data_IF_270500624507
#
_entry.id   IF_270500624507
#
_cell.length_a   1.000
_cell.length_b   1.000
_cell.length_c   1.000
_cell.angle_alpha   90.00
_cell.angle_beta   90.00
_cell.angle_gamma   90.00
#
_symmetry.space_group_name_H-M   'P 1'
#
loop_
_entity.id
_entity.type
_entity.pdbx_description
1 polymer ?
#
# COMPACT_ATOMS: atom_id res chain seq x y z
N UNK A 1 -16.27 2.54 -11.67
CA UNK A 1 -14.63 2.40 -12.14
C UNK A 1 -13.70 1.38 -12.13
N UNK A 2 -13.34 1.52 -13.42
CA UNK A 2 -12.63 0.29 -14.10
C UNK A 2 -11.79 -0.57 -12.96
N UNK A 3 -11.90 -1.94 -12.71
CA UNK A 3 -11.09 -2.87 -11.66
C UNK A 3 -9.60 -2.56 -12.08
N UNK A 4 -8.42 -2.93 -11.38
CA UNK A 4 -7.41 -2.69 -11.66
C UNK A 4 -6.53 -4.14 -10.87
N UNK A 5 -6.51 -4.90 -11.56
CA UNK A 5 -5.93 -6.33 -11.06
C UNK A 5 -4.11 -6.30 -10.59
N UNK A 6 -3.55 -4.88 -11.35
CA UNK A 6 -2.01 -4.71 -10.99
C UNK A 6 -1.59 -3.10 -10.88
N UNK A 7 -1.88 -2.82 -10.04
CA UNK A 7 -1.75 -1.32 -9.55
C UNK A 7 -0.01 -1.31 -8.97
N UNK A 8 0.53 -0.46 -9.74
CA UNK A 8 1.93 -0.58 -9.60
C UNK A 8 2.29 1.14 -8.30
N UNK A 9 3.93 1.03 -8.29
CA UNK A 9 3.76 2.54 -7.67
C UNK A 9 3.74 3.36 -8.72
N UNK A 10 3.23 4.79 -8.11
CA UNK A 10 2.63 6.12 -9.43
C UNK A 10 1.82 5.98 -10.46
N UNK A 11 0.86 5.00 -9.85
CA UNK A 11 -0.97 4.45 -10.44
C UNK A 11 -1.53 5.47 -8.75
N UNK A 12 -2.79 5.58 -9.71
CA UNK A 12 -3.69 6.43 -9.50
C UNK A 12 -4.51 5.31 -8.42
N UNK A 13 -4.96 5.34 -6.92
CA UNK A 13 -5.86 4.81 -6.12
C UNK A 13 -6.50 5.70 -5.38
N UNK A 14 -7.54 5.49 -5.34
CA UNK A 14 -8.70 5.95 -4.12
C UNK A 14 -8.32 5.69 -3.02
N UNK A 15 -8.50 7.11 -2.23
CA UNK A 15 -7.97 6.62 -0.73
C UNK A 15 -9.48 7.43 -0.11
N UNK A 16 -9.77 7.03 1.06
CA UNK A 16 -11.02 7.47 2.31
C UNK A 16 -9.48 8.41 3.00
N UNK A 17 -10.79 9.44 3.40
CA UNK A 17 -9.95 10.43 4.21
C UNK A 17 -10.91 11.67 4.81
N UNK A 18 -10.69 11.96 6.24
CA UNK A 18 -11.27 13.16 6.45
C UNK A 18 -11.13 14.79 5.97
N UNK A 19 -12.27 15.14 5.53
CA UNK A 19 -11.83 16.59 5.15
C UNK A 19 -11.81 17.06 6.16
N UNK A 20 -11.48 18.80 5.79
CA UNK A 20 -11.49 20.09 6.45
C UNK A 20 -13.10 19.94 6.92
N UNK A 21 -14.14 19.95 6.44
CA UNK A 21 -15.20 20.12 6.91
C UNK A 21 -16.01 18.58 7.50
N UNK A 22 -14.85 17.54 8.39
CA UNK A 22 -15.46 16.62 9.62
C UNK A 22 -15.85 15.36 8.95
N UNK A 23 -15.74 15.43 7.00
CA UNK A 23 -17.17 14.28 6.47
C UNK A 23 -15.71 13.41 5.88
N UNK A 24 -16.52 12.21 6.09
CA UNK A 24 -15.19 10.88 5.12
C UNK A 24 -15.40 11.58 3.90
N UNK A 25 -14.41 11.65 2.94
CA UNK A 25 -14.24 11.91 1.68
C UNK A 25 -13.58 10.77 1.20
N UNK A 26 -13.51 11.03 -0.10
CA UNK A 26 -12.49 9.88 -1.40
C UNK A 26 -11.70 10.95 -2.02
N UNK A 27 -10.52 10.53 -2.29
CA UNK A 27 -9.70 11.24 -3.68
C UNK A 27 -9.20 10.15 -4.09
N UNK A 28 -8.92 10.64 -5.31
CA UNK A 28 -7.51 9.98 -6.41
C UNK A 28 -6.67 10.19 -5.94
N UNK A 29 -5.62 9.34 -5.71
CA UNK A 29 -4.16 9.96 -5.07
C UNK A 29 -3.19 9.18 -6.05
N UNK A 30 -2.06 9.80 -6.80
CA UNK A 30 -1.20 9.03 -7.22
C UNK A 30 -0.28 8.20 -5.79
N UNK A 31 -0.37 6.90 -6.42
CA UNK A 31 0.64 5.91 -4.85
C UNK A 31 2.05 6.24 -5.42
N UNK A 32 2.19 6.98 -4.45
CA UNK A 32 4.18 7.45 -4.17
C UNK A 32 4.46 9.34 -3.31
N UNK A 33 4.33 9.22 -2.23
CA UNK A 33 3.96 10.59 -1.72
C UNK A 33 4.70 11.40 -2.26
N UNK A 34 4.00 12.64 -2.49
CA UNK A 34 4.41 14.01 -2.89
C UNK A 34 4.44 15.30 -1.76
N UNK A 35 5.10 15.26 -0.80
CA UNK A 35 5.33 16.18 0.49
C UNK A 35 5.00 17.34 -0.12
N UNK A 36 3.60 18.59 0.57
CA UNK A 36 3.45 19.73 0.19
C UNK A 36 4.45 20.70 0.01
N UNK A 37 5.44 20.14 1.30
CA UNK A 37 6.87 21.28 1.15
C UNK A 37 7.79 20.79 -0.19
N UNK A 38 7.71 19.71 -0.53
CA UNK A 38 8.86 19.47 -1.38
C UNK A 38 8.84 20.35 -3.05
N UNK A 39 10.04 21.10 -3.09
CA UNK A 39 10.53 22.55 -3.97
C UNK A 39 11.20 22.14 -5.14
N UNK A 40 11.87 20.61 -5.08
CA UNK A 40 13.09 20.58 -6.88
C UNK A 40 11.73 19.49 -7.53
N UNK A 41 12.07 18.94 -8.62
CA UNK A 41 11.55 19.02 -9.51
C UNK A 41 10.83 17.11 -9.53
N UNK A 42 9.54 17.42 -10.00
CA UNK A 42 8.77 15.57 -9.49
C UNK A 42 10.04 14.21 -10.14
N UNK A 43 10.50 14.43 -10.62
CA UNK A 43 11.50 13.52 -11.56
C UNK A 43 12.50 13.22 -10.54
N UNK A 44 13.02 14.09 -9.53
CA UNK A 44 13.74 13.78 -8.67
C UNK A 44 13.43 13.20 -7.18
N UNK A 45 12.25 13.02 -6.94
CA UNK A 45 10.85 12.32 -6.23
C UNK A 45 11.17 10.82 -7.01
N UNK A 46 10.90 10.83 -8.27
CA UNK A 46 10.59 9.49 -8.23
C UNK A 46 11.82 8.51 -8.23
N UNK A 47 12.75 8.90 -7.75
CA UNK A 47 13.92 8.63 -7.45
C UNK A 47 14.21 7.81 -6.14
N UNK A 48 12.98 8.36 -5.19
CA UNK A 48 12.84 7.92 -3.81
C UNK A 48 11.74 7.36 -3.73
N UNK A 49 12.00 6.13 -2.99
CA UNK A 49 10.64 4.92 -2.30
C UNK A 49 9.89 5.89 -1.98
N UNK A 50 8.70 6.70 -2.28
CA UNK A 50 7.86 7.11 -0.84
C UNK A 50 6.67 6.65 -1.56
N UNK A 51 6.17 5.19 -2.00
CA UNK A 51 4.93 4.86 -1.89
C UNK A 51 5.12 4.20 -0.78
N UNK A 52 5.83 3.97 0.04
CA UNK A 52 5.78 2.88 1.34
C UNK A 52 6.62 3.88 2.85
N UNK A 53 5.94 3.87 3.63
CA UNK A 53 6.28 4.49 4.67
C UNK A 53 6.13 3.58 6.00
N UNK A 54 6.96 3.24 6.52
CA UNK A 54 7.71 1.98 7.40
C UNK A 54 7.32 3.17 8.88
N UNK A 55 6.77 1.74 9.42
CA UNK A 55 6.09 2.28 10.69
C UNK A 55 6.92 2.46 11.92
N UNK A 56 8.43 2.45 11.95
CA UNK A 56 9.43 2.73 12.52
C UNK A 56 10.04 4.21 12.68
N UNK A 57 9.96 4.74 11.43
CA UNK A 57 10.27 6.16 11.06
C UNK A 57 9.35 7.11 10.72
N UNK A 58 8.15 6.63 10.98
CA UNK A 58 7.29 7.50 9.88
C UNK A 58 7.13 8.56 10.22
N UNK A 59 6.80 8.42 11.91
CA UNK A 59 6.61 9.58 12.61
C UNK A 59 8.15 11.19 12.83
N UNK A 60 9.45 10.10 12.06
CA UNK A 60 10.59 11.17 11.95
C UNK A 60 11.02 11.46 10.93
N UNK A 61 11.08 10.47 10.16
CA UNK A 61 11.48 10.93 8.33
C UNK A 61 10.71 12.14 7.77
N UNK A 62 11.43 13.07 7.12
CA UNK A 62 10.99 14.63 6.75
C UNK A 62 9.67 14.10 5.76
N UNK A 63 10.03 13.24 4.88
CA UNK A 63 8.82 12.72 3.53
C UNK A 63 7.43 12.44 4.17
N UNK A 64 7.59 11.83 5.63
CA UNK A 64 5.98 11.77 6.24
C UNK A 64 5.83 12.00 7.32
N UNK A 65 6.47 12.14 8.30
CA UNK A 65 6.21 12.99 9.60
C UNK A 65 4.94 14.07 9.41
N UNK A 66 4.72 15.38 8.93
CA UNK A 66 3.99 16.26 8.84
C UNK A 66 2.32 15.79 8.14
N UNK A 67 2.54 14.63 7.23
CA UNK A 67 1.36 13.37 6.67
C UNK A 67 0.96 13.07 7.52
N UNK A 68 1.90 12.46 8.31
CA UNK A 68 1.79 11.35 9.85
C UNK A 68 0.67 12.32 11.03
N UNK A 69 0.96 13.48 11.22
CA UNK A 69 0.41 14.06 12.24
C UNK A 69 -1.24 15.07 11.86
N UNK A 70 -1.22 14.81 10.35
CA UNK A 70 -2.24 15.74 9.79
C UNK A 70 -2.91 15.19 8.71
N UNK A 71 -2.98 14.21 7.70
CA UNK A 71 -3.41 13.78 6.70
C UNK A 71 -3.28 12.55 6.72
N UNK A 72 -4.01 11.27 7.32
CA UNK A 72 -3.90 10.52 7.26
C UNK A 72 -5.29 9.79 6.38
N UNK A 73 -4.88 8.81 5.91
CA UNK A 73 -6.07 8.37 4.93
C UNK A 73 -6.23 6.53 5.27
N UNK A 74 -7.47 6.13 4.81
CA UNK A 74 -7.21 4.49 4.50
C UNK A 74 -7.33 4.20 2.88
N UNK A 75 -6.49 3.30 2.34
CA UNK A 75 -6.09 2.95 1.15
C UNK A 75 -7.29 1.54 0.73
N UNK A 76 -8.25 1.61 0.31
CA UNK A 76 -9.14 0.42 -0.19
C UNK A 76 -8.65 -0.81 -1.23
N UNK A 77 -8.37 -2.20 -0.74
CA UNK A 77 -7.86 -2.77 -1.88
C UNK A 77 -8.61 -4.69 -1.88
N UNK A 78 -8.72 -5.09 -2.72
CA UNK A 78 -9.39 -6.05 -3.19
C UNK A 78 -8.27 -7.14 -2.29
N UNK A 79 -6.78 -7.01 -2.62
CA UNK A 79 -5.68 -7.86 -1.99
C UNK A 79 -4.24 -6.78 -2.13
N UNK A 80 -3.67 -7.68 -2.51
CA UNK A 80 -1.83 -6.93 -2.36
C UNK A 80 -1.16 -7.98 -3.27
N UNK A 81 0.43 -8.13 -3.56
CA UNK A 81 1.14 -9.02 -4.09
C UNK A 81 2.36 -8.64 -3.06
N UNK A 82 2.91 -9.63 -3.06
CA UNK A 82 4.48 -9.88 -2.35
C UNK A 82 4.96 -10.53 -3.09
N UNK A 83 6.61 -10.70 -3.14
CA UNK A 83 7.36 -11.61 -3.79
C UNK A 83 8.46 -12.31 -2.77
N UNK A 84 8.28 -13.51 -3.11
CA UNK A 84 9.33 -14.49 -2.42
C UNK A 84 10.48 -14.85 -3.27
N UNK A 85 11.64 -14.54 -2.60
CA UNK A 85 12.91 -15.25 -2.79
C UNK A 85 12.91 -16.40 -3.13
N UNK A 86 13.34 -17.21 -4.42
CA UNK A 86 13.36 -18.58 -5.25
C UNK A 86 14.43 -18.69 -5.51
N UNK A 87 15.43 -19.97 -5.09
CA UNK A 87 16.37 -20.22 -6.49
C UNK A 87 15.93 -20.16 -8.11
N UNK A 88 14.37 -20.06 -8.45
CA UNK A 88 14.05 -19.59 -9.94
C UNK A 88 13.81 -18.14 -9.85
N UNK A 89 14.23 -17.13 -9.43
CA UNK A 89 13.89 -15.95 -9.22
C UNK A 89 12.69 -15.65 -8.55
N UNK A 90 12.13 -14.23 -8.30
CA UNK A 90 10.78 -14.00 -7.66
C UNK A 90 9.60 -14.33 -7.88
N UNK A 91 9.05 -15.73 -6.92
CA UNK A 91 8.09 -15.71 -7.07
C UNK A 91 6.61 -14.91 -7.06
N UNK A 92 5.56 -14.42 -7.16
CA UNK A 92 4.63 -13.44 -6.87
C UNK A 92 3.69 -14.23 -5.84
N UNK A 93 3.41 -13.84 -4.54
CA UNK A 93 1.99 -14.14 -3.94
C UNK A 93 0.62 -13.11 -4.08
N UNK A 94 -0.21 -13.50 -4.35
CA UNK A 94 -1.25 -12.75 -4.28
C UNK A 94 -2.10 -12.88 -2.61
N UNK A 95 -2.08 -11.83 -1.86
CA UNK A 95 -2.86 -11.85 -0.59
C UNK A 95 -3.82 -11.16 -0.49
N UNK A 96 -4.78 -11.30 0.37
CA UNK A 96 -6.60 -10.93 0.59
C UNK A 96 -7.06 -11.15 1.54
N UNK A 97 -8.26 -10.81 2.12
CA UNK A 97 -8.64 -11.33 3.24
C UNK A 97 -9.28 -12.55 3.40
N UNK A 98 -9.49 -13.48 4.18
CA UNK A 98 -9.94 -14.73 4.96
C UNK A 98 -11.61 -14.83 4.38
N UNK A 99 -11.82 -13.40 4.90
CA UNK A 99 -13.64 -13.12 4.94
C UNK A 99 -14.44 -12.79 3.92
N UNK A 100 -13.39 -12.51 2.61
CA UNK A 100 -13.05 -11.79 1.20
C UNK A 100 -13.50 -10.20 1.42
N UNK A 101 -13.36 -9.18 2.43
CA UNK A 101 -13.83 -8.11 2.57
C UNK A 101 -12.68 -7.67 1.96
N UNK A 102 -13.07 -5.94 1.76
CA UNK A 102 -11.81 -5.26 1.12
C UNK A 102 -10.88 -5.07 2.35
N UNK A 103 -9.71 -5.16 1.91
CA UNK A 103 -8.45 -4.63 2.94
C UNK A 103 -8.53 -3.09 3.11
N UNK A 104 -8.04 -2.71 3.66
CA UNK A 104 -8.34 -1.12 4.46
C UNK A 104 -6.89 -0.75 5.06
N UNK A 105 -5.73 -0.13 4.23
CA UNK A 105 -4.55 -0.41 4.58
C UNK A 105 -4.58 0.85 5.09
N UNK A 106 -3.61 1.26 6.38
CA UNK A 106 -3.45 2.42 7.03
C UNK A 106 -2.10 3.41 5.57
N UNK A 107 -2.83 4.17 5.18
CA UNK A 107 -2.19 5.13 4.76
C UNK A 107 -2.04 6.90 5.12
N UNK A 108 -1.01 7.49 4.64
CA UNK A 108 -0.85 9.09 4.47
C UNK A 108 -1.35 9.74 3.23
N UNK A 109 -1.63 10.60 3.23
CA UNK A 109 -1.76 11.20 2.13
C UNK A 109 -1.36 12.95 1.96
N UNK A 110 -1.06 13.58 1.13
CA UNK A 110 -0.46 15.05 0.88
C UNK A 110 -1.38 15.75 -0.59
N UNK A 111 -1.49 17.29 -0.35
CA UNK A 111 -1.70 17.56 -1.57
C UNK A 111 -0.62 19.02 -1.52
N UNK A 112 0.29 18.62 -3.00
CA UNK A 112 1.14 18.89 -3.44
C UNK A 112 0.58 20.35 -4.39
N UNK A 113 1.04 21.23 -4.26
CA UNK A 113 1.20 22.45 -5.61
C UNK A 113 2.64 23.22 -6.10
N UNK A 114 2.21 22.35 -7.80
CA UNK A 114 3.47 23.45 -8.48
C UNK A 114 3.50 24.62 -8.30
N UNK A 115 4.14 25.64 -8.25
CA UNK A 115 4.42 26.83 -7.97
C UNK A 115 4.63 27.37 -9.08
N UNK A 116 5.12 26.95 -10.52
CA UNK A 116 4.80 27.63 -11.58
C UNK A 116 3.97 27.40 -12.68
N UNK A 117 2.93 26.31 -12.31
CA UNK A 117 1.71 25.97 -13.11
C UNK A 117 0.36 26.64 -12.17
N UNK A 118 0.75 26.44 -10.74
CA UNK A 118 -0.64 26.33 -9.86
C UNK A 118 -1.42 25.00 -9.52
N UNK A 119 -0.99 23.47 -10.56
CA UNK A 119 -1.53 22.82 -10.98
C UNK A 119 -1.25 21.74 -8.89
N UNK A 120 -2.10 20.95 -9.09
CA UNK A 120 -2.12 20.25 -8.03
C UNK A 120 -2.34 18.98 -8.16
N UNK A 121 -1.19 18.41 -6.89
CA UNK A 121 -0.93 16.82 -7.20
C UNK A 121 -1.50 16.48 -5.72
N UNK A 122 -2.63 15.03 -5.91
CA UNK A 122 -2.94 14.48 -4.76
C UNK A 122 -2.17 13.14 -4.67
N UNK A 123 -1.51 12.94 -3.50
CA UNK A 123 -0.51 11.85 -3.30
C UNK A 123 -0.55 11.20 -2.30
N UNK A 124 -0.56 9.62 -2.33
CA UNK A 124 -0.41 8.69 -0.90
C UNK A 124 0.58 7.78 -0.76
N UNK A 125 0.98 7.42 0.50
CA UNK A 125 2.19 6.48 0.80
C UNK A 125 0.63 5.67 1.48
N UNK A 126 1.54 3.82 1.72
CA UNK A 126 0.89 2.79 2.68
C UNK A 126 1.82 2.85 3.47
N UNK A 127 1.42 2.49 4.87
CA UNK A 127 2.41 2.19 6.06
C UNK A 127 2.68 1.08 6.04
N UNK A 128 3.67 0.72 6.01
CA UNK A 128 3.94 -0.91 6.36
C UNK A 128 4.78 -1.08 7.61
N UNK A 129 4.80 -2.36 8.09
CA UNK A 129 5.13 -3.00 9.46
C UNK A 129 6.08 -4.23 9.15
N UNK A 130 6.73 -4.40 10.15
CA UNK A 130 7.31 -6.13 10.21
C UNK A 130 5.70 -6.84 9.74
N UNK A 131 6.29 -8.00 9.25
CA UNK A 131 5.12 -9.27 8.97
C UNK A 131 4.99 -9.53 10.33
N UNK A 132 3.56 -10.19 10.06
CA UNK A 132 3.03 -11.56 10.81
C UNK A 132 3.99 -13.52 10.15
N UNK A 133 3.73 -13.74 10.81
CA UNK A 133 4.09 -15.69 10.63
C UNK A 133 3.54 -15.49 9.00
N UNK A 134 2.98 -15.74 8.69
CA UNK A 134 2.16 -16.17 7.35
C UNK A 134 3.00 -15.27 6.10
N UNK A 135 2.80 -13.85 6.95
CA UNK A 135 3.65 -13.16 5.81
C UNK A 135 5.22 -13.07 5.04
N UNK A 136 5.75 -13.79 6.28
CA UNK A 136 7.20 -13.65 6.91
C UNK A 136 8.03 -14.96 6.00
N UNK A 137 6.85 -16.05 5.64
CA UNK A 137 7.28 -16.94 4.84
C UNK A 137 7.60 -16.19 2.93
N UNK A 138 6.97 -15.11 2.75
CA UNK A 138 7.03 -14.39 1.42
C UNK A 138 8.12 -13.45 1.81
N UNK A 139 8.02 -12.17 2.83
CA UNK A 139 8.58 -10.61 2.32
C UNK A 139 8.82 -10.42 4.19
N UNK A 140 10.02 -9.73 4.13
CA UNK A 140 10.36 -9.10 5.50
C UNK A 140 9.17 -7.83 5.63
N UNK A 141 8.31 -7.41 5.56
CA UNK A 141 7.19 -6.59 5.41
C UNK A 141 5.93 -6.64 5.03
N UNK A 142 5.10 -6.22 5.56
CA UNK A 142 3.62 -6.02 4.89
C UNK A 142 2.94 -5.03 5.85
N UNK A 143 1.84 -4.51 4.55
CA UNK A 143 1.15 -3.58 5.16
C UNK A 143 0.35 -3.42 6.40
N UNK A 144 -0.07 -1.89 7.17
CA UNK A 144 -0.37 -2.42 7.96
C UNK A 144 -2.40 -2.44 7.52
N UNK A 145 -2.75 -3.43 7.83
CA UNK A 145 -4.23 -3.67 7.68
C UNK A 145 -5.03 -3.09 9.13
N UNK A 146 -5.89 -2.07 9.00
CA UNK A 146 -6.75 -1.78 9.91
C UNK A 146 -8.16 -2.60 10.22
N UNK A 147 -8.81 -3.00 10.75
CA UNK A 147 -10.03 -3.30 11.53
C UNK A 147 -11.06 -1.96 11.45
N UNK A 148 -12.52 -2.38 11.00
CA UNK A 148 -13.68 -1.12 11.01
C UNK A 148 -13.72 -0.50 12.28
N UNK A 149 -13.21 -0.79 13.60
CA UNK A 149 -13.19 -0.19 14.58
C UNK A 149 -12.27 0.61 15.05
N UNK A 150 -11.04 0.88 13.97
CA UNK A 150 -9.99 1.39 14.02
C UNK A 150 -9.65 2.83 13.23
N UNK A 151 -11.19 2.20 12.12
CA UNK A 151 -11.02 3.77 10.80
C UNK A 151 -11.32 4.75 11.39
N UNK A 152 -12.16 5.16 12.24
CA UNK A 152 -12.38 6.76 13.36
C UNK A 152 -11.16 6.95 13.54
N UNK A 153 -10.55 6.13 14.49
CA UNK A 153 -9.28 6.60 15.37
C UNK A 153 -8.26 6.80 14.57
N UNK A 154 -8.19 6.33 13.59
CA UNK A 154 -6.91 6.30 12.47
C UNK A 154 -7.05 8.06 11.88
N UNK A 155 -8.24 8.10 11.30
CA UNK A 155 -8.72 8.88 10.48
C UNK A 155 -8.88 10.81 10.66
N UNK A 156 -9.02 10.33 12.60
CA UNK A 156 -9.23 11.55 13.06
C UNK A 156 -8.14 12.13 14.62
N UNK A 157 -6.99 11.03 13.65
CA UNK A 157 -5.64 11.42 14.66
C UNK A 157 -5.58 10.85 16.18
N UNK A 158 -6.96 10.31 16.65
CA UNK A 158 -7.12 10.10 18.01
C UNK A 158 -6.25 8.77 18.63
N UNK A 159 -5.85 7.68 17.68
CA UNK A 159 -4.75 6.72 17.89
C UNK A 159 -3.85 6.80 17.12
N UNK A 160 -2.59 6.27 17.43
CA UNK A 160 -1.22 6.60 17.08
C UNK A 160 -0.34 4.96 16.67
N UNK A 161 0.94 4.95 16.70
CA UNK A 161 1.40 3.64 16.36
C UNK A 161 0.81 3.05 16.94
N UNK A 162 0.67 2.61 18.00
CA UNK A 162 -0.51 1.49 19.06
C UNK A 162 -0.79 0.97 18.03
N UNK A 163 -2.01 1.09 16.80
CA UNK A 163 -2.72 0.64 16.05
C UNK A 163 -2.01 0.21 14.72
N UNK A 164 -0.64 0.64 14.84
CA UNK A 164 -0.01 0.04 13.17
C UNK A 164 0.78 -0.94 13.44
N UNK A 165 0.18 -2.07 13.64
CA UNK A 165 0.41 -3.28 14.34
C UNK A 165 0.51 -4.31 12.92
N UNK A 166 1.19 -5.67 13.08
CA UNK A 166 0.80 -6.64 11.88
C UNK A 166 -0.55 -7.32 11.88
N UNK A 167 -0.98 -7.36 10.91
CA UNK A 167 -2.24 -7.99 10.84
C UNK A 167 -2.42 -9.23 11.51
N UNK A 168 -3.50 -9.41 12.65
CA UNK A 168 -3.51 -10.66 13.53
C UNK A 168 -3.67 -12.14 12.68
N UNK A 169 -3.58 -13.03 13.46
CA UNK A 169 -3.18 -14.29 12.26
C UNK A 169 -4.26 -14.83 11.76
N UNK A 170 -4.30 -15.54 10.47
CA UNK A 170 -6.00 -15.90 9.94
C UNK A 170 -6.84 -14.84 9.23
N UNK A 171 -6.28 -13.21 9.16
CA UNK A 171 -7.39 -12.41 9.09
C UNK A 171 -7.05 -12.46 7.33
N UNK A 172 -5.65 -12.65 6.69
CA UNK A 172 -5.37 -12.99 5.66
C UNK A 172 -5.23 -14.21 4.90
N UNK A 173 -5.21 -14.55 3.81
CA UNK A 173 -4.82 -15.64 3.04
C UNK A 173 -4.21 -15.83 1.68
N UNK A 174 -3.60 -15.87 1.28
CA UNK A 174 -2.25 -16.20 0.03
C UNK A 174 -2.61 -17.39 -0.53
N UNK A 175 -1.91 -16.89 -1.90
CA UNK A 175 -1.67 -17.83 -2.80
C UNK A 175 -0.79 -17.68 -3.94
N UNK A 176 0.54 -18.43 -4.28
CA UNK A 176 1.36 -18.11 -5.44
C UNK A 176 0.33 -17.74 -6.64
N UNK A 177 0.83 -17.09 -7.47
CA UNK A 177 0.48 -16.54 -9.04
C UNK A 177 1.27 -16.30 -9.66
N UNK A 178 0.61 -16.04 -11.03
CA UNK A 178 1.32 -15.92 -11.96
C UNK A 178 2.41 -14.50 -12.16
N UNK A 179 3.63 -15.08 -12.93
CA UNK A 179 4.53 -14.10 -12.86
C UNK A 179 4.29 -12.96 -13.88
N UNK A 180 3.49 -13.23 -14.92
CA UNK A 180 2.80 -12.17 -15.19
C UNK A 180 2.62 -10.74 -14.49
N UNK A 181 2.51 -10.66 -13.58
CA UNK A 181 1.97 -10.05 -12.48
C UNK A 181 3.53 -8.98 -12.42
N UNK A 182 4.82 -9.63 -12.62
CA UNK A 182 5.98 -8.49 -12.39
C UNK A 182 6.49 -7.71 -13.56
N UNK A 183 5.53 -7.87 -14.55
CA UNK A 183 5.35 -6.77 -15.74
C UNK A 183 4.50 -5.58 -15.28
N UNK A 184 4.88 -4.62 -15.15
CA UNK A 184 3.98 -3.38 -14.88
C UNK A 184 2.90 -3.00 -16.62
N UNK A 185 3.85 -4.15 -17.29
CA UNK A 185 2.88 -3.98 -18.31
C UNK A 185 1.74 -4.48 -18.60
N UNK A 186 1.63 -5.92 -18.10
CA UNK A 186 0.43 -6.62 -18.11
C UNK A 186 -0.71 -5.87 -17.82
N UNK A 187 -1.76 -6.13 -18.41
CA UNK A 187 -2.85 -5.68 -18.89
C UNK A 187 -3.76 -5.70 -17.47
N UNK A 188 -4.07 -4.60 -16.89
CA UNK A 188 -4.39 -4.18 -15.70
C UNK A 188 -5.84 -4.22 -15.34
N UNK A 189 -6.65 -4.45 -16.05
CA UNK A 189 -8.03 -4.99 -16.07
C UNK A 189 -7.95 -7.13 -16.31
N UNK A 190 -6.99 -7.43 -16.17
CA UNK A 190 -6.80 -8.60 -16.70
C UNK A 190 -6.74 -9.47 -14.53
N UNK A 191 -8.41 -9.77 -14.73
CA UNK A 191 -8.52 -10.86 -13.58
C UNK A 191 -8.00 -11.68 -13.01
N UNK A 192 -7.04 -12.48 -14.23
CA UNK A 192 -6.78 -14.17 -14.27
C UNK A 192 -5.38 -13.70 -13.65
N UNK A 193 -4.80 -12.24 -13.35
CA UNK A 193 -3.57 -11.92 -12.23
C UNK A 193 -3.68 -12.29 -10.85
N UNK A 194 -4.86 -12.69 -10.88
CA UNK A 194 -4.92 -13.34 -9.08
C UNK A 194 -5.05 -14.46 -8.89
N UNK A 195 -4.98 -15.28 -9.93
CA UNK A 195 -5.36 -16.49 -9.43
C UNK A 195 -4.15 -17.73 -9.10
N UNK A 196 -5.02 -18.04 -8.54
CA UNK A 196 -3.53 -19.22 -8.04
C UNK A 196 -2.76 -20.59 -9.11
N UNK A 197 -1.66 -20.07 -9.03
CA UNK A 197 -1.22 -21.12 -10.06
C UNK A 197 -0.87 -22.04 -9.31
N UNK A 198 -0.46 -23.54 -9.64
CA UNK A 198 0.57 -24.48 -8.93
C UNK A 198 2.05 -24.15 -9.45
N UNK A 199 2.94 -24.22 -8.17
CA UNK A 199 4.42 -23.95 -7.98
C UNK A 199 4.63 -25.53 -8.03
N UNK A 200 6.10 -25.82 -8.99
CA UNK A 200 6.54 -27.02 -9.17
C UNK A 200 7.71 -27.32 -7.73
N UNK A 201 6.67 -28.11 -6.70
CA UNK A 201 7.60 -28.61 -5.49
C UNK A 201 9.27 -28.76 -5.89
N UNK A 202 10.31 -28.04 -4.94
CA UNK A 202 12.31 -28.20 -5.46
C UNK A 202 11.92 -29.59 -5.51
N UNK A 203 12.95 -30.38 -5.97
CA UNK A 203 13.44 -32.19 -6.28
C UNK A 203 13.97 -31.59 -5.01
N UNK A 204 13.37 -33.69 -4.35
CA UNK A 204 13.97 -33.45 -3.06
C UNK A 204 15.36 -33.69 -2.90
N UNK A 205 16.05 -33.24 -2.00
CA UNK A 205 17.20 -32.89 -1.79
C UNK A 205 17.86 -34.24 -1.93
N UNK A 206 19.14 -34.38 -2.55
CA UNK A 206 19.91 -35.40 -2.95
C UNK A 206 20.50 -35.44 -2.25
#
# INVERSE_FOLDING_TARGET
MQPSYNVCPTDTVNVRHVAPTTRASFSRCGWGLVPRWWSKPLKDLMRLSTFNARVETVTTKPFFREAFKRTRCIIPASGYYEWQDTPDGKQPHYFTRTDGQVISFAGLWDEWKDRATGETLKSCTMIITEPNAMVAEVHDRMPVVLEPDQFTPWLENEAGLEILLPAAEGILQRWPVSKRVNSSKAPKDDETLTQPVEISAPPPPV
#
